data_IF_000064141296
#
_entry.id   IF_000064141296
#
_cell.length_a   1.000
_cell.length_b   1.000
_cell.length_c   1.000
_cell.angle_alpha   90.00
_cell.angle_beta   90.00
_cell.angle_gamma   90.00
#
_symmetry.space_group_name_H-M   'P 1'
#
loop_
_entity.id
_entity.type
_entity.pdbx_description
1 polymer ?
#
# COMPACT_ATOMS: atom_id res chain seq x y z
N UNK A 1 -9.99 -30.94 16.40
CA UNK A 1 -8.07 -30.81 16.63
C UNK A 1 -8.66 -29.44 16.00
N UNK A 2 -8.32 -27.96 16.74
CA UNK A 2 -8.37 -26.85 16.23
C UNK A 2 -7.42 -26.26 17.25
N UNK A 3 -6.53 -25.88 16.04
CA UNK A 3 -5.35 -25.17 16.22
C UNK A 3 -4.70 -24.89 15.55
N UNK A 4 -4.08 -23.46 15.09
CA UNK A 4 -3.70 -22.13 15.56
C UNK A 4 -4.65 -21.16 15.04
N UNK A 5 -4.85 -20.31 16.16
CA UNK A 5 -5.34 -18.80 15.46
C UNK A 5 -4.35 -18.11 14.73
N UNK A 6 -2.74 -18.63 14.81
CA UNK A 6 -1.65 -17.75 13.91
C UNK A 6 -0.42 -18.49 14.41
N UNK A 7 0.65 -18.82 13.43
CA UNK A 7 1.66 -19.03 14.02
C UNK A 7 2.77 -18.15 13.82
N UNK A 8 4.12 -18.22 14.72
CA UNK A 8 4.99 -17.27 15.35
C UNK A 8 6.67 -18.22 15.16
N UNK A 9 7.32 -17.91 14.65
CA UNK A 9 8.73 -18.66 13.92
C UNK A 9 9.56 -17.67 14.73
N UNK A 10 10.80 -18.06 15.36
CA UNK A 10 11.77 -16.96 15.22
C UNK A 10 11.86 -15.70 16.19
N UNK A 11 12.69 -14.88 16.02
CA UNK A 11 12.86 -13.42 17.01
C UNK A 11 11.26 -12.63 16.74
N UNK A 12 10.14 -12.54 17.09
CA UNK A 12 8.98 -12.05 16.75
C UNK A 12 9.22 -11.40 17.26
N UNK A 13 8.67 -9.78 17.82
CA UNK A 13 8.73 -8.96 19.25
C UNK A 13 7.09 -7.93 18.22
N UNK A 14 5.69 -8.61 18.99
CA UNK A 14 4.57 -8.15 18.81
C UNK A 14 3.72 -7.25 19.98
N UNK A 15 3.64 -6.59 19.74
CA UNK A 15 2.84 -5.09 20.77
C UNK A 15 1.61 -5.63 20.76
N UNK A 16 1.47 -5.60 22.51
CA UNK A 16 0.27 -6.10 23.36
C UNK A 16 -1.23 -5.58 22.51
N UNK A 17 -1.29 -4.60 21.98
CA UNK A 17 -2.58 -3.91 21.24
C UNK A 17 -2.48 -4.93 19.48
N UNK A 18 -1.58 -5.24 18.97
CA UNK A 18 -2.01 -5.65 17.59
C UNK A 18 -2.88 -6.46 17.92
N UNK A 19 -3.56 -6.37 16.90
CA UNK A 19 -4.80 -7.28 16.52
C UNK A 19 -4.26 -8.75 15.08
N UNK A 20 -4.28 -9.46 15.20
CA UNK A 20 -3.59 -10.73 14.44
C UNK A 20 -4.93 -11.94 14.42
N UNK A 21 -5.14 -11.63 12.74
CA UNK A 21 -6.32 -12.30 12.46
C UNK A 21 -5.68 -14.30 11.85
N UNK A 22 -6.67 -14.75 11.76
CA UNK A 22 -6.64 -16.28 11.56
C UNK A 22 -5.53 -16.76 11.06
N UNK A 23 -5.01 -17.70 10.54
CA UNK A 23 -4.29 -18.39 9.72
C UNK A 23 -3.02 -17.35 9.19
N UNK A 24 -2.93 -16.15 10.23
CA UNK A 24 -1.39 -15.67 9.76
C UNK A 24 0.00 -16.50 10.04
N UNK A 25 1.01 -16.19 9.86
CA UNK A 25 2.11 -16.96 10.16
C UNK A 25 3.27 -15.58 9.66
N UNK A 26 3.78 -15.06 10.79
CA UNK A 26 4.77 -14.41 11.46
C UNK A 26 6.09 -15.24 11.73
N UNK A 27 7.41 -14.89 10.69
CA UNK A 27 8.08 -15.32 10.73
C UNK A 27 9.22 -14.68 10.76
N UNK A 28 10.70 -14.82 11.58
CA UNK A 28 11.98 -14.18 11.75
C UNK A 28 12.66 -15.38 11.39
N UNK A 29 13.57 -15.35 10.19
CA UNK A 29 14.72 -15.62 9.83
C UNK A 29 15.85 -15.84 10.85
N UNK A 30 16.97 -17.17 11.15
CA UNK A 30 17.87 -16.55 11.97
C UNK A 30 18.80 -15.56 11.93
N UNK A 31 18.85 -14.87 13.02
CA UNK A 31 19.82 -13.47 12.81
C UNK A 31 19.25 -12.40 12.59
N UNK A 32 17.34 -12.30 12.30
CA UNK A 32 16.80 -11.63 11.89
C UNK A 32 15.87 -11.35 13.28
N UNK A 33 14.90 -9.88 12.93
CA UNK A 33 13.60 -9.14 13.78
C UNK A 33 12.89 -9.02 12.92
N UNK A 34 11.52 -9.69 13.28
CA UNK A 34 10.34 -9.30 12.98
C UNK A 34 9.48 -8.35 14.02
N UNK A 35 9.37 -7.19 13.94
CA UNK A 35 8.73 -6.18 15.15
C UNK A 35 7.37 -5.58 14.15
N UNK A 36 6.38 -5.97 15.08
CA UNK A 36 4.88 -5.33 15.34
C UNK A 36 4.87 -4.27 16.51
N UNK A 37 4.65 -3.22 15.61
CA UNK A 37 4.36 -2.49 16.58
C UNK A 37 2.99 -2.18 17.34
N UNK A 38 2.42 -1.15 18.25
CA UNK A 38 0.87 -0.97 18.10
C UNK A 38 0.65 -0.67 17.44
N UNK A 39 -1.02 -1.25 17.85
CA UNK A 39 -2.04 -1.01 16.74
C UNK A 39 -2.18 -1.84 15.42
N UNK A 40 -1.13 -1.87 15.37
CA UNK A 40 -0.93 -3.31 13.79
C UNK A 40 -2.02 -3.65 13.79
N UNK A 41 -2.91 -3.92 12.51
CA UNK A 41 -4.09 -4.96 12.34
C UNK A 41 -3.30 -6.13 11.14
N UNK A 42 -3.52 -7.39 11.45
CA UNK A 42 -2.60 -8.38 10.54
C UNK A 42 -3.85 -9.16 9.80
N UNK A 43 -4.42 -8.80 8.56
CA UNK A 43 -5.67 -9.53 8.07
C UNK A 43 -5.23 -11.13 7.74
N UNK A 44 -6.85 -12.09 7.31
CA UNK A 44 -6.50 -13.61 7.63
C UNK A 44 -5.71 -13.86 6.54
N UNK A 45 -4.82 -14.94 7.11
CA UNK A 45 -3.91 -15.84 5.72
C UNK A 45 -2.59 -14.99 4.93
N UNK A 46 -2.64 -13.87 6.20
CA UNK A 46 -1.28 -13.09 5.94
C UNK A 46 0.32 -13.93 6.06
N UNK A 47 1.10 -13.20 5.19
CA UNK A 47 2.60 -14.03 6.00
C UNK A 47 3.82 -13.33 5.98
N UNK A 48 3.65 -12.76 6.89
CA UNK A 48 5.04 -11.92 7.34
C UNK A 48 6.81 -12.56 7.73
N UNK A 49 7.53 -11.74 6.84
CA UNK A 49 8.71 -12.79 7.23
C UNK A 49 10.20 -11.94 6.57
N UNK A 50 10.40 -11.70 7.78
CA UNK A 50 11.75 -11.18 7.99
C UNK A 50 12.96 -12.28 7.15
N UNK A 51 13.81 -11.37 6.73
CA UNK A 51 14.93 -11.99 5.60
C UNK A 51 15.69 -10.87 5.44
N UNK A 52 17.16 -11.52 6.02
CA UNK A 52 18.56 -10.92 5.84
C UNK A 52 18.57 -9.68 6.15
N UNK A 53 17.51 -9.08 7.05
CA UNK A 53 18.03 -7.95 8.11
C UNK A 53 16.65 -7.65 9.17
N UNK A 54 16.08 -6.39 10.25
CA UNK A 54 14.72 -6.40 10.61
C UNK A 54 14.04 -6.03 9.58
N UNK A 55 12.56 -6.44 10.09
CA UNK A 55 11.29 -6.47 8.87
C UNK A 55 10.64 -5.63 10.31
N UNK A 56 10.18 -4.13 9.76
CA UNK A 56 9.23 -3.58 11.18
C UNK A 56 8.01 -2.90 10.92
N UNK A 57 6.86 -3.35 10.99
CA UNK A 57 5.25 -2.92 11.02
C UNK A 57 5.25 -2.34 12.47
N UNK A 58 5.27 -0.72 11.39
CA UNK A 58 5.09 0.94 12.50
C UNK A 58 3.49 0.61 13.13
N UNK A 59 3.37 1.59 13.87
CA UNK A 59 2.12 1.77 14.32
C UNK A 59 0.80 2.29 13.21
N UNK A 60 0.12 1.20 13.79
CA UNK A 60 -1.28 1.38 12.73
C UNK A 60 -1.17 0.59 11.99
N UNK A 61 -0.02 0.06 10.98
CA UNK A 61 -0.32 -0.25 9.88
C UNK A 61 -1.07 -1.50 9.63
N UNK A 62 -2.03 -0.85 8.67
CA UNK A 62 -3.72 -2.20 7.94
C UNK A 62 -2.72 -3.03 6.67
N UNK A 63 -2.47 -4.54 7.21
CA UNK A 63 -2.28 -5.43 6.23
C UNK A 63 -4.01 -6.04 6.00
N UNK A 64 -4.27 -6.01 4.36
CA UNK A 64 -5.50 -6.59 4.09
C UNK A 64 -4.97 -8.45 4.54
N UNK A 65 -6.49 -9.38 4.04
CA UNK A 65 -6.33 -10.76 4.18
C UNK A 65 -5.42 -11.16 2.92
N UNK A 66 -4.82 -12.21 3.26
CA UNK A 66 -3.53 -12.83 2.34
C UNK A 66 -2.55 -11.96 1.66
N UNK A 67 -2.30 -10.83 2.38
CA UNK A 67 -0.81 -9.93 2.17
C UNK A 67 0.27 -10.82 2.15
N UNK A 68 1.28 -10.74 1.50
CA UNK A 68 2.81 -11.24 1.64
C UNK A 68 3.50 -10.22 2.01
N UNK A 69 4.71 -10.00 3.09
CA UNK A 69 5.79 -9.46 3.42
C UNK A 69 6.94 -10.26 3.25
N UNK A 70 7.82 -9.91 2.84
CA UNK A 70 8.99 -10.40 2.76
C UNK A 70 10.24 -9.65 2.45
N UNK A 71 11.20 -10.16 3.50
CA UNK A 71 12.46 -9.37 3.33
C UNK A 71 13.01 -8.51 4.38
N UNK A 72 13.41 -7.35 4.73
CA UNK A 72 13.83 -6.32 5.51
C UNK A 72 13.50 -5.21 5.37
N UNK A 73 13.31 -4.48 6.52
CA UNK A 73 12.98 -2.62 5.81
C UNK A 73 11.63 -2.16 7.17
N UNK A 74 10.99 -1.14 6.17
CA UNK A 74 9.53 -0.47 7.07
C UNK A 74 8.47 -0.71 6.62
N UNK A 75 7.43 -1.20 6.84
CA UNK A 75 6.06 -0.27 6.71
C UNK A 75 6.09 0.56 7.45
N UNK A 76 5.88 1.91 6.84
CA UNK A 76 5.42 3.26 7.81
C UNK A 76 3.98 3.00 8.49
N UNK A 77 4.58 3.96 9.54
CA UNK A 77 3.18 4.13 10.23
C UNK A 77 1.58 4.23 9.94
N UNK A 78 0.61 3.70 9.96
CA UNK A 78 -0.90 3.95 9.62
C UNK A 78 -1.06 3.73 8.01
N UNK A 79 0.20 3.11 7.60
CA UNK A 79 0.49 2.80 6.06
C UNK A 79 -0.77 1.11 5.87
N UNK A 80 -1.52 1.37 5.37
CA UNK A 80 -2.51 0.69 4.25
C UNK A 80 -1.94 -0.29 3.07
N UNK A 81 -1.91 -1.51 3.08
CA UNK A 81 -1.55 -3.19 2.53
C UNK A 81 -2.77 -3.16 1.84
N UNK A 82 -3.51 -3.52 0.97
CA UNK A 82 -4.55 -3.61 0.31
C UNK A 82 -3.97 -5.56 0.09
N UNK A 83 -5.52 -6.00 0.47
CA UNK A 83 -5.80 -7.81 0.52
C UNK A 83 -4.78 -8.16 -0.89
N UNK A 84 -4.68 -9.64 -1.04
CA UNK A 84 -3.72 -10.47 -1.80
C UNK A 84 -2.34 -9.36 -2.49
N UNK A 85 -1.87 -8.56 -1.69
CA UNK A 85 -0.63 -7.77 -1.88
C UNK A 85 0.49 -8.03 -1.53
N UNK A 86 1.55 -8.23 -2.64
CA UNK A 86 2.81 -8.58 -2.17
C UNK A 86 3.76 -7.49 -1.92
N UNK A 87 4.53 -7.37 -0.91
CA UNK A 87 5.89 -6.45 -0.74
C UNK A 87 7.13 -7.03 -0.48
N UNK A 88 7.97 -6.69 -1.28
CA UNK A 88 9.46 -7.38 -1.00
C UNK A 88 10.45 -5.91 -0.46
N UNK A 89 10.86 -6.62 0.28
CA UNK A 89 12.01 -5.94 0.97
C UNK A 89 11.06 -4.45 1.47
N UNK A 90 9.97 -4.27 2.52
CA UNK A 90 9.31 -2.96 2.16
C UNK A 90 10.09 -1.68 2.44
N UNK A 91 9.80 -0.69 1.73
CA UNK A 91 10.19 0.90 2.46
C UNK A 91 9.04 2.22 2.19
N UNK A 92 7.76 1.24 2.59
CA UNK A 92 6.45 2.46 2.51
C UNK A 92 6.89 3.57 3.26
N UNK A 93 6.43 4.38 3.01
CA UNK A 93 5.90 6.21 3.64
C UNK A 93 5.53 5.80 4.68
N UNK A 94 5.17 6.59 5.65
CA UNK A 94 3.75 7.01 6.51
C UNK A 94 2.51 7.53 5.92
N UNK A 95 1.80 6.61 5.86
CA UNK A 95 0.18 6.90 5.42
C UNK A 95 0.04 6.38 4.27
N UNK A 96 0.91 5.78 3.11
CA UNK A 96 0.53 5.41 2.38
C UNK A 96 -0.40 4.33 2.05
N UNK A 97 -0.53 3.80 0.70
CA UNK A 97 -2.01 3.47 0.37
C UNK A 97 -1.44 2.49 -0.67
N UNK A 98 -1.54 0.90 -0.70
CA UNK A 98 -1.09 0.58 -1.49
C UNK A 98 -2.24 -0.55 -2.12
N UNK A 99 -2.62 -0.27 -3.35
CA UNK A 99 -4.13 -0.95 -3.50
C UNK A 99 -3.72 -2.17 -3.38
N UNK A 100 -5.07 -3.10 -3.46
CA UNK A 100 -5.00 -4.69 -3.43
C UNK A 100 -4.54 -5.13 -4.69
N UNK A 101 -3.69 -6.39 -4.38
CA UNK A 101 -2.90 -7.10 -5.47
C UNK A 101 -2.17 -6.46 -5.81
N UNK A 102 -1.62 -5.62 -5.34
CA UNK A 102 -0.20 -4.84 -6.19
C UNK A 102 0.85 -5.69 -5.96
N UNK A 103 2.06 -5.59 -6.55
CA UNK A 103 3.74 -6.75 -6.27
C UNK A 103 4.48 -5.07 -5.88
N UNK A 104 5.07 -5.36 -5.09
CA UNK A 104 6.27 -3.89 -4.46
C UNK A 104 7.13 -4.67 -4.18
N UNK A 105 8.47 -3.78 -5.04
CA UNK A 105 9.96 -4.36 -4.57
C UNK A 105 10.43 -5.82 -5.55
N UNK A 106 9.36 -5.85 -6.63
CA UNK A 106 9.74 -7.29 -7.28
C UNK A 106 11.40 -6.49 -8.16
N UNK A 107 12.62 -7.38 -8.07
CA UNK A 107 13.48 -6.62 -9.02
C UNK A 107 13.29 -6.29 -10.24
N UNK A 108 12.37 -7.47 -10.79
CA UNK A 108 12.09 -7.71 -12.08
C UNK A 108 11.05 -6.44 -13.04
N UNK A 109 10.54 -5.86 -11.92
CA UNK A 109 9.58 -4.60 -12.11
C UNK A 109 10.99 -3.29 -12.49
N UNK A 110 11.01 -3.56 -13.74
CA UNK A 110 11.91 -2.82 -14.47
C UNK A 110 10.88 -1.10 -13.79
N UNK A 111 11.31 -0.02 -14.15
CA UNK A 111 10.50 1.36 -13.38
C UNK A 111 10.11 1.45 -15.29
N UNK A 112 9.36 1.47 -15.13
CA UNK A 112 8.49 2.12 -16.49
C UNK A 112 8.84 3.70 -16.26
N UNK A 113 9.70 4.07 -17.47
CA UNK A 113 10.13 5.71 -16.70
C UNK A 113 9.12 6.35 -17.31
N UNK A 114 8.39 6.79 -16.19
CA UNK A 114 7.97 7.84 -15.68
C UNK A 114 8.55 9.04 -15.98
N UNK A 115 8.31 9.57 -16.76
CA UNK A 115 9.04 10.67 -17.30
C UNK A 115 8.99 12.14 -16.00
N UNK A 116 10.37 12.28 -15.50
CA UNK A 116 10.96 13.21 -14.83
C UNK A 116 10.28 14.50 -15.41
N UNK A 117 9.21 15.42 -14.80
CA UNK A 117 9.12 16.41 -14.77
C UNK A 117 10.53 17.18 -14.76
N UNK A 118 10.24 18.01 -16.04
CA UNK A 118 11.74 19.14 -16.04
C UNK A 118 11.91 19.82 -15.15
N UNK A 119 13.39 20.14 -15.08
CA UNK A 119 13.62 21.65 -14.24
C UNK A 119 13.52 22.83 -13.80
N UNK A 120 13.47 23.12 -12.76
CA UNK A 120 14.01 24.11 -12.32
C UNK A 120 13.11 25.82 -12.32
N UNK A 121 13.47 26.05 -10.69
CA UNK A 121 13.40 27.38 -10.37
C UNK A 121 12.09 28.41 -10.57
N UNK A 122 11.10 29.31 -9.50
CA UNK A 122 12.17 29.78 -8.44
C UNK A 122 10.64 30.79 -7.98
N UNK A 123 10.70 30.89 -6.39
CA UNK A 123 10.08 31.92 -5.99
C UNK A 123 9.36 32.96 -6.50
N UNK A 124 8.08 33.22 -5.69
CA UNK A 124 8.05 34.61 -4.50
C UNK A 124 6.27 34.35 -3.95
N UNK A 125 6.52 34.93 -2.81
CA UNK A 125 5.32 34.41 -1.85
C UNK A 125 4.32 36.11 -1.75
N UNK A 126 2.96 35.92 -0.94
CA UNK A 126 2.32 36.69 -0.52
C UNK A 126 1.56 37.59 -1.30
N UNK A 127 0.27 38.73 -1.77
CA UNK A 127 -0.06 38.62 -0.17
C UNK A 127 -1.90 38.93 -0.22
N UNK A 128 -2.99 38.77 0.72
CA UNK A 128 -4.42 39.21 1.21
C UNK A 128 -5.58 39.45 -0.09
N UNK A 129 -6.22 39.05 1.07
CA UNK A 129 -7.65 39.93 1.49
C UNK A 129 -9.12 39.90 0.12
N UNK A 130 -10.24 38.98 0.07
CA UNK A 130 -10.99 39.53 1.20
C UNK A 130 -12.40 39.96 0.52
N UNK A 131 -13.46 39.19 1.18
CA UNK A 131 -14.81 39.67 0.69
C UNK A 131 -15.77 40.11 -0.84
N UNK A 132 -16.30 39.28 -1.23
CA UNK A 132 -18.01 39.49 -1.23
C UNK A 132 -18.65 39.07 -2.11
N UNK A 133 -19.23 38.11 -1.91
CA UNK A 133 -21.05 38.00 -2.54
C UNK A 133 -21.71 37.29 -2.09
N UNK A 134 -22.96 37.55 -1.92
CA UNK A 134 -24.14 37.29 -1.11
C UNK A 134 -25.02 36.78 -2.46
N UNK A 135 -25.93 35.54 -2.06
CA UNK A 135 -27.03 35.29 -2.88
C UNK A 135 -27.21 34.14 -3.58
N UNK A 136 -27.58 32.96 -2.77
CA UNK A 136 -29.07 32.28 -3.26
C UNK A 136 -29.04 31.19 -4.40
N UNK A 137 -29.08 29.94 -4.48
CA UNK A 137 -29.90 28.73 -4.88
C UNK A 137 -30.13 29.04 -6.70
N UNK A 138 -29.58 27.58 -6.91
CA UNK A 138 -30.33 27.01 -8.48
C UNK A 138 -29.78 25.50 -8.13
N UNK A 139 -30.05 24.26 -8.08
CA UNK A 139 -29.72 22.73 -8.14
C UNK A 139 -29.04 22.76 -9.95
N UNK A 140 -28.37 22.06 -9.65
CA UNK A 140 -26.66 22.03 -10.55
C UNK A 140 -26.27 21.20 -10.62
N UNK A 141 -26.62 19.71 -11.00
CA UNK A 141 -25.46 18.48 -11.17
C UNK A 141 -24.21 18.62 -10.50
N UNK A 142 -24.43 17.85 -8.85
CA UNK A 142 -23.13 17.10 -9.31
C UNK A 142 -22.41 16.28 -9.65
N UNK A 143 -21.40 17.18 -10.75
CA UNK A 143 -20.43 15.99 -11.89
C UNK A 143 -19.86 14.85 -10.84
N UNK A 144 -20.31 13.89 -10.77
CA UNK A 144 -19.88 12.80 -10.03
C UNK A 144 -18.32 12.23 -10.57
N UNK A 145 -17.37 12.91 -10.90
CA UNK A 145 -16.08 12.43 -11.27
C UNK A 145 -15.95 11.25 -10.61
N UNK A 146 -16.07 10.12 -10.79
CA UNK A 146 -16.19 8.94 -10.33
C UNK A 146 -14.04 8.51 -10.69
N UNK A 147 -13.00 8.87 -9.79
CA UNK A 147 -11.95 8.59 -10.05
C UNK A 147 -11.72 7.17 -9.95
N UNK A 148 -11.83 6.83 -11.08
CA UNK A 148 -11.64 4.76 -10.76
C UNK A 148 -9.94 4.84 -11.05
N UNK A 149 -9.90 4.34 -9.67
CA UNK A 149 -8.16 3.89 -9.99
C UNK A 149 -7.66 2.40 -10.54
N UNK A 150 -6.52 3.09 -11.40
CA UNK A 150 -6.64 1.00 -12.01
C UNK A 150 -6.93 1.59 -13.09
N UNK A 151 -7.71 2.55 -13.94
CA UNK A 151 -8.48 2.56 -15.21
C UNK A 151 -7.06 2.43 -16.55
N UNK A 152 -5.97 3.08 -16.01
CA UNK A 152 -4.91 3.47 -16.80
C UNK A 152 -4.23 1.77 -17.12
N UNK A 153 -4.06 1.02 -15.47
CA UNK A 153 -3.42 -0.12 -15.49
C UNK A 153 -4.71 -0.92 -16.42
N UNK A 154 -5.78 -1.07 -16.09
CA UNK A 154 -6.61 -1.63 -17.33
C UNK A 154 -6.25 -1.44 -18.83
N UNK A 155 -6.50 -0.30 -18.92
CA UNK A 155 -6.81 0.22 -20.46
C UNK A 155 -4.96 -0.33 -20.92
N UNK A 156 -4.55 -0.17 -20.56
CA UNK A 156 -2.77 -0.86 -20.93
C UNK A 156 -3.08 -2.39 -20.90
N UNK A 157 -3.77 -2.95 -19.91
CA UNK A 157 -3.68 -4.11 -20.10
C UNK A 157 -4.88 -4.90 -21.60
N UNK A 158 -6.11 -4.17 -21.23
CA UNK A 158 -6.69 -4.13 -22.58
C UNK A 158 -5.64 -3.78 -23.57
N UNK A 159 -5.27 -2.95 -24.17
CA UNK A 159 -4.16 -2.76 -25.69
C UNK A 159 -3.43 -3.91 -25.55
N UNK A 160 -2.41 -4.54 -24.64
CA UNK A 160 -1.77 -5.65 -24.66
C UNK A 160 -2.50 -7.10 -25.39
N UNK A 161 -3.44 -7.20 -24.70
CA UNK A 161 -4.09 -8.64 -24.65
C UNK A 161 -5.19 -8.23 -25.68
N UNK A 162 -5.33 -7.09 -26.40
CA UNK A 162 -6.60 -7.11 -27.27
C UNK A 162 -6.28 -6.27 -28.43
N UNK A 163 -5.15 -6.25 -29.26
CA UNK A 163 -4.34 -5.31 -30.13
C UNK A 163 -5.26 -4.64 -31.21
N UNK A 164 -5.86 -5.66 -31.45
CA UNK A 164 -6.77 -5.56 -32.57
C UNK A 164 -8.49 -5.02 -32.42
N UNK A 165 -8.60 -4.45 -31.61
CA UNK A 165 -10.15 -4.30 -31.04
C UNK A 165 -10.45 -3.11 -31.27
N UNK A 166 -9.95 -2.15 -31.97
CA UNK A 166 -9.74 -0.90 -32.82
C UNK A 166 -10.30 -0.75 -34.11
N UNK A 167 -10.68 -1.96 -35.23
CA UNK A 167 -10.82 -2.10 -36.46
C UNK A 167 -12.10 -2.10 -36.63
N UNK A 168 -12.99 -1.85 -35.59
CA UNK A 168 -14.58 -2.27 -35.99
C UNK A 168 -14.85 -0.71 -35.74
N UNK A 169 -14.81 0.45 -36.28
CA UNK A 169 -15.58 1.35 -36.36
C UNK A 169 -16.09 1.49 -37.83
#
# INVERSE_FOLDING_TARGET
MTSAAFEVWGDVVIAPSAAIASGVVLEASPGTRLIIQAGVCIGAGAVVQSLWGDLVLAEGVNLGSGVLVLGHGTVGTQTCVGAESTVINPNLAAGEIVAARSLLGDPSSLPSPSREGGAAAAAAESDVAESAEVTTVEEGAIAHHTVIYGRDQVTQLIQTLFPHRRSLS
#
